data_IF_882238184317
#
_entry.id   IF_882238184317
#
_cell.length_a   1.000
_cell.length_b   1.000
_cell.length_c   1.000
_cell.angle_alpha   90.00
_cell.angle_beta   90.00
_cell.angle_gamma   90.00
#
_symmetry.space_group_name_H-M   'P 1'
#
loop_
_entity.id
_entity.type
_entity.pdbx_description
1 polymer ?
#
# COMPACT_ATOMS: atom_id res chain seq x y z
N UNK A 1 -19.88 -10.78 4.84
CA UNK A 1 -18.94 -11.96 4.39
C UNK A 1 -17.11 -11.23 5.11
N UNK A 2 -16.84 -11.80 5.50
CA UNK A 2 -15.67 -12.27 6.55
C UNK A 2 -14.35 -12.65 5.58
N UNK A 3 -13.70 -11.42 5.68
CA UNK A 3 -12.20 -11.35 4.79
C UNK A 3 -11.05 -12.17 6.26
N UNK A 4 -10.44 -13.21 5.16
CA UNK A 4 -9.39 -14.10 5.97
C UNK A 4 -8.28 -12.84 6.31
N UNK A 5 -8.25 -12.38 7.78
CA UNK A 5 -7.21 -11.60 7.97
C UNK A 5 -5.72 -12.34 7.53
N UNK A 6 -5.50 -13.58 7.78
CA UNK A 6 -4.38 -14.10 7.53
C UNK A 6 -3.79 -14.13 6.07
N UNK A 7 -4.65 -14.30 5.14
CA UNK A 7 -4.42 -13.83 3.56
C UNK A 7 -4.01 -12.60 3.47
N UNK A 8 -4.76 -11.76 4.30
CA UNK A 8 -4.69 -10.14 3.54
C UNK A 8 -3.27 -9.64 4.47
N UNK A 9 -2.48 -10.32 5.27
CA UNK A 9 -1.25 -10.03 6.07
C UNK A 9 -0.51 -10.64 5.37
N UNK A 10 -0.43 -12.02 4.26
CA UNK A 10 0.33 -12.66 3.39
C UNK A 10 0.49 -11.27 2.19
N UNK A 11 -0.90 -10.71 1.97
CA UNK A 11 -0.63 -10.16 0.81
C UNK A 11 -0.14 -9.03 0.68
N UNK A 12 -0.59 -7.89 2.06
CA UNK A 12 0.54 -6.88 2.31
C UNK A 12 1.96 -7.10 2.33
N UNK A 13 1.70 -7.85 2.90
CA UNK A 13 3.56 -8.73 3.96
C UNK A 13 4.84 -8.39 2.19
N UNK A 14 3.83 -9.41 1.16
CA UNK A 14 4.69 -9.76 0.07
C UNK A 14 4.50 -8.87 -0.87
N UNK A 15 3.43 -7.81 -1.14
CA UNK A 15 3.17 -7.01 -2.20
C UNK A 15 3.73 -5.63 -1.77
N UNK A 16 3.78 -5.13 -0.71
CA UNK A 16 3.99 -3.55 -0.67
C UNK A 16 5.53 -3.90 0.69
N UNK A 17 5.41 -4.54 1.57
CA UNK A 17 6.63 -4.49 2.44
C UNK A 17 7.47 -5.36 2.18
N UNK A 18 7.74 -6.27 1.27
CA UNK A 18 9.40 -6.62 1.10
C UNK A 18 9.13 -6.71 -0.27
N UNK A 19 8.44 -5.47 -1.31
CA UNK A 19 9.18 -4.41 -2.11
C UNK A 19 9.67 -3.13 -1.89
N UNK A 20 8.87 -2.75 -0.53
CA UNK A 20 9.66 -1.48 -0.10
C UNK A 20 11.15 -1.34 0.58
N UNK A 21 10.98 -2.67 1.55
CA UNK A 21 12.02 -2.64 2.56
C UNK A 21 13.58 -2.94 2.15
N UNK A 22 14.28 -2.13 2.07
CA UNK A 22 15.70 -2.10 1.99
C UNK A 22 15.54 -1.73 0.46
N UNK A 23 14.88 -1.23 -0.41
CA UNK A 23 14.90 -1.06 -1.98
C UNK A 23 14.98 0.67 -1.92
N UNK A 24 15.47 1.05 -3.13
CA UNK A 24 15.47 2.38 -3.47
C UNK A 24 14.05 2.62 -4.57
N UNK A 25 12.84 3.02 -3.43
CA UNK A 25 11.89 3.07 -4.43
C UNK A 25 11.41 3.43 -5.44
N UNK A 26 12.69 4.25 -5.95
CA UNK A 26 12.43 5.07 -7.16
C UNK A 26 13.39 4.80 -8.48
N UNK A 27 14.22 3.61 -8.07
CA UNK A 27 14.24 2.93 -9.14
C UNK A 27 14.20 1.19 -9.35
N UNK A 28 13.65 0.76 -8.24
CA UNK A 28 13.47 -0.77 -7.90
C UNK A 28 12.17 -0.58 -8.17
N UNK A 29 10.75 0.48 -8.19
CA UNK A 29 9.55 0.60 -8.29
C UNK A 29 8.82 0.57 -9.49
N UNK A 30 9.26 0.50 -10.34
CA UNK A 30 8.32 0.96 -11.74
C UNK A 30 7.69 2.06 -11.51
N UNK A 31 6.37 1.69 -10.77
CA UNK A 31 5.17 2.74 -10.95
C UNK A 31 5.66 4.09 -10.27
N UNK A 32 7.12 4.02 -9.29
CA UNK A 32 7.79 5.15 -9.06
C UNK A 32 8.88 5.97 -10.05
N UNK A 33 9.08 5.39 -10.92
CA UNK A 33 10.11 5.99 -12.20
C UNK A 33 9.21 7.61 -12.32
N UNK A 34 10.23 8.50 -12.08
CA UNK A 34 9.83 9.78 -13.14
C UNK A 34 8.22 10.33 -11.79
N UNK A 35 8.17 9.68 -10.37
CA UNK A 35 7.31 10.52 -9.65
C UNK A 35 8.35 10.29 -8.09
N UNK A 36 8.06 11.26 -7.29
CA UNK A 36 8.38 11.34 -6.13
C UNK A 36 7.81 10.24 -4.80
N UNK A 37 8.54 9.60 -4.62
CA UNK A 37 8.17 8.11 -3.41
C UNK A 37 7.64 9.12 -2.32
N UNK A 38 7.06 10.26 -2.30
CA UNK A 38 6.24 10.55 -0.70
C UNK A 38 5.37 9.02 -0.56
N UNK A 39 4.57 9.55 0.83
CA UNK A 39 3.81 8.73 1.55
C UNK A 39 2.21 8.48 0.65
N UNK A 40 1.71 9.73 0.37
CA UNK A 40 0.68 9.75 -0.13
C UNK A 40 0.55 8.94 -1.72
N UNK A 41 1.95 8.90 -2.53
CA UNK A 41 2.11 8.14 -4.05
C UNK A 41 2.49 6.51 -3.05
N UNK A 42 3.11 6.37 -2.28
CA UNK A 42 3.22 5.08 -1.63
C UNK A 42 1.82 4.52 -1.19
N UNK A 43 0.91 4.98 -0.86
CA UNK A 43 -0.34 4.51 -0.32
C UNK A 43 -1.54 4.72 -1.38
N UNK A 44 -1.42 5.22 -2.81
CA UNK A 44 -1.87 4.89 -4.20
C UNK A 44 -1.07 3.93 -4.57
N UNK A 45 -0.18 3.87 -4.73
CA UNK A 45 0.61 2.53 -5.21
C UNK A 45 0.13 1.35 -4.74
N UNK A 46 0.10 0.93 -2.98
CA UNK A 46 -0.16 0.42 -2.59
C UNK A 46 -1.40 -0.38 -2.55
N UNK A 47 -2.46 0.77 -2.83
CA UNK A 47 -4.01 -0.06 -2.30
C UNK A 47 -4.36 -0.47 -4.10
N UNK A 48 -3.51 0.28 -4.91
CA UNK A 48 -3.74 -0.32 -6.24
C UNK A 48 -3.56 -1.93 -6.59
N UNK A 49 -2.29 -2.34 -5.26
CA UNK A 49 -2.07 -3.61 -5.59
C UNK A 49 -2.69 -4.54 -4.36
N UNK A 50 -2.83 -3.77 -3.44
CA UNK A 50 -3.66 -4.88 -2.36
C UNK A 50 -5.66 -5.02 -3.23
N UNK A 51 -6.19 -3.83 -3.65
CA UNK A 51 -7.58 -4.38 -4.30
C UNK A 51 -7.09 -5.53 -5.40
N UNK A 52 -6.40 -5.53 -6.25
CA UNK A 52 -6.08 -6.42 -7.44
C UNK A 52 -6.20 -7.54 -6.45
N UNK A 53 -5.66 -7.99 -5.41
CA UNK A 53 -5.63 -9.57 -5.01
C UNK A 53 -6.58 -9.65 -3.71
N UNK A 54 -8.01 -9.11 -3.01
CA UNK A 54 -8.99 -9.06 -2.75
C UNK A 54 -10.41 -9.49 -3.60
N UNK A 55 -10.08 -10.91 -3.23
CA UNK A 55 -11.39 -11.50 -3.92
C UNK A 55 -12.40 -11.27 -3.23
N UNK A 56 -12.55 -10.90 -1.67
CA UNK A 56 -13.38 -10.72 -0.95
C UNK A 56 -13.48 -9.20 -0.05
N UNK A 57 -14.41 -8.44 0.23
CA UNK A 57 -14.54 -6.87 0.89
C UNK A 57 -13.82 -6.46 0.39
N UNK A 58 -14.15 -5.07 0.76
CA UNK A 58 -13.62 -3.84 0.47
C UNK A 58 -12.61 -3.08 1.63
N UNK A 59 -11.24 -2.56 0.30
CA UNK A 59 -10.64 -1.85 1.22
C UNK A 59 -10.89 -0.51 1.14
N UNK A 60 -10.62 -0.34 3.02
CA UNK A 60 -11.60 1.08 3.08
C UNK A 60 -11.08 2.13 3.59
N UNK A 61 -9.47 1.82 4.08
CA UNK A 61 -8.48 2.87 4.23
C UNK A 61 -7.41 2.08 4.61
N UNK A 62 -6.30 2.75 3.37
CA UNK A 62 -4.88 2.25 4.41
C UNK A 62 -4.02 3.29 4.83
N UNK A 63 -3.49 2.99 6.32
CA UNK A 63 -2.71 4.39 6.74
C UNK A 63 -1.12 3.98 6.32
N UNK A 64 -0.56 4.87 5.93
CA UNK A 64 1.21 4.89 6.07
C UNK A 64 1.61 5.93 7.69
N UNK A 65 1.90 5.35 8.79
CA UNK A 65 2.97 5.88 9.81
C UNK A 65 4.43 5.93 9.86
N UNK A 66 4.75 7.30 9.20
CA UNK A 66 6.45 7.21 9.33
C UNK A 66 6.74 7.78 10.70
N UNK A 67 5.75 8.07 11.34
CA UNK A 67 6.29 8.51 12.89
C UNK A 67 5.16 8.23 14.18
N UNK A 68 5.08 8.35 15.47
CA UNK A 68 4.10 8.41 16.14
C UNK A 68 3.36 9.10 15.85
N UNK A 69 3.38 10.12 15.74
CA UNK A 69 3.11 11.56 14.81
C UNK A 69 2.40 11.81 13.56
N UNK A 70 3.80 11.21 13.06
CA UNK A 70 2.79 11.54 11.67
C UNK A 70 2.78 10.76 10.78
N UNK A 71 1.34 10.05 10.27
CA UNK A 71 0.73 9.14 9.49
C UNK A 71 -0.24 10.50 8.23
N UNK A 72 -0.19 8.94 7.25
CA UNK A 72 -1.04 9.31 6.01
C UNK A 72 -1.94 8.67 5.56
N UNK A 73 -2.98 9.22 5.74
CA UNK A 73 -4.84 8.18 5.29
C UNK A 73 -4.47 8.17 3.74
N UNK A 74 -5.12 6.92 3.06
CA UNK A 74 -5.63 7.11 2.17
C UNK A 74 -6.95 6.43 1.94
N UNK A 75 -7.86 6.85 1.69
CA UNK A 75 -9.54 5.96 1.00
C UNK A 75 -10.12 5.47 -0.06
N UNK A 76 -8.55 5.52 -1.36
CA UNK A 76 -9.29 5.42 -2.49
C UNK A 76 -9.26 6.18 -3.70
N UNK A 77 -9.25 5.96 -4.93
CA UNK A 77 -9.50 6.89 -5.80
C UNK A 77 -10.91 7.34 -5.99
N UNK A 78 -11.22 8.34 -5.56
CA UNK A 78 -12.72 9.16 -5.67
C UNK A 78 -13.67 9.97 -4.29
N UNK A 79 -12.99 10.29 -3.10
CA UNK A 79 -12.97 10.73 -1.54
C UNK A 79 -12.43 12.09 -1.70
#
# INVERSE_FOLDING_TARGET
MAVDLGKLNVIVKSKIVDILDHSQIEEDVQWFKGKQPSSENILIWAWDQIVKELDQGALYRLRLVETHSIHTDYYGPGQ
#
